data_IF_141337958905
#
_entry.id   IF_141337958905
#
_cell.length_a   1.000
_cell.length_b   1.000
_cell.length_c   1.000
_cell.angle_alpha   90.00
_cell.angle_beta   90.00
_cell.angle_gamma   90.00
#
_symmetry.space_group_name_H-M   'P 1'
#
loop_
_entity.id
_entity.type
_entity.pdbx_description
1 polymer ?
#
# COMPACT_ATOMS: atom_id res chain seq x y z
N UNK A 1 -27.10 -20.22 -35.43
CA UNK A 1 -25.70 -20.15 -34.52
C UNK A 1 -24.58 -19.58 -34.56
N UNK A 2 -24.16 -18.97 -35.54
CA UNK A 2 -23.32 -17.39 -35.51
C UNK A 2 -23.94 -16.51 -34.18
N UNK A 3 -25.24 -15.80 -34.96
CA UNK A 3 -25.48 -15.30 -34.02
C UNK A 3 -25.42 -15.49 -32.55
N UNK A 4 -25.52 -16.44 -32.16
CA UNK A 4 -25.99 -16.67 -30.43
C UNK A 4 -24.45 -16.46 -29.45
N UNK A 5 -23.49 -17.20 -30.64
CA UNK A 5 -22.20 -17.49 -30.01
C UNK A 5 -21.21 -16.13 -30.01
N UNK A 6 -22.15 -15.10 -31.10
CA UNK A 6 -21.44 -13.74 -30.73
C UNK A 6 -21.95 -13.03 -29.74
N UNK A 7 -23.31 -13.04 -29.43
CA UNK A 7 -24.20 -12.49 -28.23
C UNK A 7 -24.15 -13.18 -26.80
N UNK A 8 -23.65 -14.33 -26.70
CA UNK A 8 -24.17 -15.26 -25.42
C UNK A 8 -22.35 -15.80 -25.18
N UNK A 9 -21.71 -15.69 -25.84
CA UNK A 9 -20.67 -16.25 -25.23
C UNK A 9 -19.08 -15.96 -26.32
N UNK A 10 -17.91 -16.06 -25.98
CA UNK A 10 -16.34 -15.14 -25.97
C UNK A 10 -16.22 -16.34 -27.47
N UNK A 11 -15.78 -15.98 -28.38
CA UNK A 11 -15.15 -16.15 -29.81
C UNK A 11 -14.15 -17.11 -29.39
N UNK A 12 -14.25 -18.33 -29.78
CA UNK A 12 -13.22 -19.11 -29.55
C UNK A 12 -11.85 -18.70 -29.57
N UNK A 13 -11.94 -18.21 -30.98
CA UNK A 13 -10.51 -17.64 -31.83
C UNK A 13 -9.97 -16.41 -30.89
N UNK A 14 -10.90 -15.49 -30.56
CA UNK A 14 -10.56 -14.65 -29.75
C UNK A 14 -9.98 -14.82 -27.91
N UNK A 15 -10.67 -15.91 -27.66
CA UNK A 15 -10.22 -16.53 -26.39
C UNK A 15 -8.93 -17.06 -26.62
N UNK A 16 -8.76 -17.76 -27.19
CA UNK A 16 -7.05 -18.38 -27.81
C UNK A 16 -5.61 -17.68 -28.34
N UNK A 17 -6.26 -16.33 -28.70
CA UNK A 17 -5.67 -15.35 -29.03
C UNK A 17 -5.15 -14.36 -28.27
N UNK A 18 -6.43 -14.07 -27.32
CA UNK A 18 -5.97 -13.32 -25.49
C UNK A 18 -5.06 -13.69 -24.81
N UNK A 19 -4.90 -14.95 -24.87
CA UNK A 19 -4.06 -15.61 -23.95
C UNK A 19 -2.47 -15.24 -23.97
N UNK A 20 -2.51 -14.97 -22.33
CA UNK A 20 -1.50 -14.14 -21.75
C UNK A 20 -2.06 -12.80 -21.79
N UNK A 21 -3.07 -12.04 -22.08
CA UNK A 21 -3.70 -10.72 -22.27
C UNK A 21 -4.16 -10.29 -20.94
N UNK A 22 -5.33 -11.68 -20.26
CA UNK A 22 -6.34 -11.65 -19.12
C UNK A 22 -4.79 -11.76 -18.28
N UNK A 23 -4.45 -12.62 -17.92
CA UNK A 23 -2.82 -13.12 -16.75
C UNK A 23 -2.01 -11.86 -16.95
N UNK A 24 -1.62 -10.77 -18.09
CA UNK A 24 -1.35 -9.68 -17.41
C UNK A 24 -2.08 -8.53 -16.87
N UNK A 25 -3.41 -8.15 -17.37
CA UNK A 25 -3.83 -7.45 -17.07
C UNK A 25 -4.07 -7.40 -15.49
N UNK A 26 -4.01 -9.07 -15.15
CA UNK A 26 -4.48 -9.54 -13.43
C UNK A 26 -2.96 -9.29 -12.86
N UNK A 27 -1.87 -9.53 -13.61
CA UNK A 27 -0.40 -9.25 -13.24
C UNK A 27 -0.37 -7.50 -12.89
N UNK A 28 -0.79 -6.83 -13.72
CA UNK A 28 -1.09 -5.35 -12.93
C UNK A 28 -1.77 -5.11 -12.04
N UNK A 29 -3.21 -5.33 -11.34
CA UNK A 29 -3.41 -5.24 -11.00
C UNK A 29 -2.53 -5.68 -9.27
N UNK A 30 -2.22 -7.04 -9.61
CA UNK A 30 -1.89 -7.06 -8.62
C UNK A 30 0.02 -6.40 -7.86
N UNK A 31 0.78 -6.12 -9.05
CA UNK A 31 1.94 -5.38 -8.67
C UNK A 31 1.40 -4.03 -8.11
N UNK A 32 0.30 -3.18 -9.02
CA UNK A 32 -0.04 -1.98 -7.93
C UNK A 32 -0.40 -2.15 -6.62
N UNK A 33 -1.16 -3.04 -5.87
CA UNK A 33 -1.34 -3.71 -4.74
C UNK A 33 0.20 -4.10 -4.20
N UNK A 34 1.45 -4.85 -4.73
CA UNK A 34 1.88 -4.77 -3.96
C UNK A 34 3.11 -3.49 -3.93
N UNK A 35 3.14 -2.93 -4.94
CA UNK A 35 3.91 -1.29 -4.68
C UNK A 35 2.96 -0.31 -3.48
N UNK A 36 2.08 -0.85 -3.30
CA UNK A 36 1.45 -0.18 -2.39
C UNK A 36 2.04 -0.55 -1.12
N UNK A 37 1.86 -1.90 -0.82
CA UNK A 37 2.13 -2.54 -0.10
C UNK A 37 4.29 -2.41 0.82
N UNK A 38 4.94 -2.54 -0.45
CA UNK A 38 6.54 -2.39 -0.59
C UNK A 38 6.30 -0.75 0.05
N UNK A 39 5.61 0.10 -0.20
CA UNK A 39 5.73 1.42 0.16
C UNK A 39 5.58 1.46 1.71
N UNK A 40 4.46 0.77 2.07
CA UNK A 40 3.83 1.06 3.66
C UNK A 40 5.35 0.27 4.47
N UNK A 41 5.75 -1.12 4.05
CA UNK A 41 6.57 -1.46 4.55
C UNK A 41 8.14 -0.98 4.87
N UNK A 42 8.00 -0.02 3.42
CA UNK A 42 9.81 0.73 3.70
C UNK A 42 9.09 2.21 4.82
N UNK A 43 8.18 2.58 4.95
CA UNK A 43 7.90 3.47 6.12
C UNK A 43 7.94 2.62 7.40
N UNK A 44 7.36 1.48 7.35
CA UNK A 44 7.47 1.03 8.73
C UNK A 44 8.48 0.38 9.09
N UNK A 45 10.06 -0.12 8.09
CA UNK A 45 11.12 -0.68 8.47
C UNK A 45 11.78 1.25 8.96
N UNK A 46 11.41 2.23 8.08
CA UNK A 46 12.10 3.80 8.29
C UNK A 46 12.06 4.37 9.74
N UNK A 47 10.64 4.05 10.17
CA UNK A 47 9.92 4.33 11.29
C UNK A 47 10.01 3.68 12.44
N UNK A 48 10.58 2.70 12.42
CA UNK A 48 10.91 2.06 13.49
C UNK A 48 12.37 1.91 14.00
N UNK A 49 13.42 2.43 13.27
CA UNK A 49 14.58 2.73 13.48
C UNK A 49 14.94 3.52 14.66
N UNK A 50 16.41 3.44 14.70
CA UNK A 50 16.44 4.18 16.45
C UNK A 50 16.32 5.62 15.55
N UNK A 51 16.97 5.89 14.46
CA UNK A 51 16.82 7.55 14.19
C UNK A 51 15.58 8.44 14.20
N UNK A 52 14.68 7.31 14.35
CA UNK A 52 13.19 7.84 13.66
C UNK A 52 12.06 7.71 15.28
N UNK A 53 12.50 6.61 15.59
CA UNK A 53 11.54 5.92 16.88
C UNK A 53 9.80 6.43 17.14
N UNK A 54 9.34 5.97 15.66
CA UNK A 54 8.12 6.87 16.04
C UNK A 54 6.93 5.49 16.04
N UNK A 55 7.05 4.39 15.45
CA UNK A 55 6.72 3.44 15.93
C UNK A 55 7.78 2.16 16.47
N UNK A 56 7.23 0.90 17.56
CA UNK A 56 7.83 0.11 17.46
C UNK A 56 6.76 -1.42 16.99
N UNK A 57 7.39 -1.87 16.85
CA UNK A 57 7.14 -3.30 15.78
C UNK A 57 6.87 -4.10 17.37
N UNK A 58 6.03 -5.29 16.97
CA UNK A 58 5.36 -6.02 17.85
C UNK A 58 6.77 -7.20 18.21
N UNK A 59 7.33 -7.98 19.23
CA UNK A 59 8.83 -8.53 19.75
C UNK A 59 9.02 -9.63 18.73
N UNK A 60 7.78 -10.50 17.98
CA UNK A 60 7.61 -11.58 17.58
C UNK A 60 7.70 -11.55 15.63
N UNK A 61 7.59 -10.03 15.63
CA UNK A 61 7.79 -9.27 14.32
C UNK A 61 9.58 -9.01 14.05
N UNK A 62 10.24 -9.28 15.03
CA UNK A 62 11.36 -8.72 14.59
C UNK A 62 12.24 -9.56 15.23
N UNK A 63 13.57 -9.81 14.71
CA UNK A 63 14.93 -10.63 15.02
C UNK A 63 15.92 -9.60 15.29
N UNK A 64 16.65 -10.48 16.51
CA UNK A 64 17.51 -10.14 17.12
C UNK A 64 19.25 -10.24 16.95
N UNK A 65 19.93 -9.71 16.89
CA UNK A 65 21.25 -9.52 16.60
C UNK A 65 21.95 -10.70 17.55
N UNK A 66 22.91 -11.13 16.70
CA UNK A 66 24.20 -11.96 17.52
C UNK A 66 24.89 -11.24 18.47
N UNK A 67 24.96 -10.13 17.59
CA UNK A 67 26.46 -9.12 18.66
C UNK A 67 26.02 -7.75 19.60
N UNK A 68 24.39 -7.38 19.05
CA UNK A 68 23.73 -6.63 19.74
C UNK A 68 22.73 -7.03 20.17
N UNK A 69 22.41 -7.65 21.95
CA UNK A 69 21.26 -8.11 22.32
C UNK A 69 20.51 -7.23 22.73
N UNK A 70 20.39 -5.69 22.37
CA UNK A 70 19.32 -4.44 22.68
C UNK A 70 18.61 -4.44 20.69
N UNK A 71 19.45 -5.13 19.68
CA UNK A 71 19.02 -4.36 18.47
C UNK A 71 17.45 -5.91 18.00
N UNK A 72 16.95 -4.94 17.52
CA UNK A 72 15.70 -5.22 17.11
C UNK A 72 15.26 -5.32 15.54
N UNK A 73 15.40 -5.82 14.79
CA UNK A 73 15.32 -5.61 12.97
C UNK A 73 13.70 -6.33 12.81
N UNK A 74 13.18 -4.76 12.01
CA UNK A 74 11.78 -5.36 11.28
C UNK A 74 12.23 -5.94 9.69
N UNK A 75 12.70 -7.27 10.44
CA UNK A 75 12.71 -8.39 9.12
C UNK A 75 11.55 -8.56 8.40
N UNK A 76 10.41 -9.02 8.85
CA UNK A 76 9.05 -9.26 8.40
C UNK A 76 9.14 -8.05 7.18
N UNK A 77 8.85 -6.70 7.63
CA UNK A 77 8.55 -5.76 6.80
C UNK A 77 9.50 -5.75 5.39
N UNK A 78 10.99 -6.49 5.79
CA UNK A 78 11.92 -5.93 4.79
C UNK A 78 12.10 -7.27 3.97
N UNK A 79 11.29 -8.29 4.53
CA UNK A 79 10.96 -9.08 3.57
C UNK A 79 9.48 -9.33 2.66
N UNK A 80 8.56 -8.16 3.53
CA UNK A 80 7.25 -7.57 2.54
C UNK A 80 7.67 -7.13 1.70
N UNK A 81 8.72 -6.58 1.94
CA UNK A 81 8.84 -5.32 0.83
C UNK A 81 9.77 -5.72 0.09
N UNK A 82 11.07 -7.19 -0.08
CA UNK A 82 11.30 -7.50 -1.00
C UNK A 82 10.54 -8.75 -1.65
N UNK A 83 9.65 -9.35 -1.39
CA UNK A 83 8.67 -9.98 -2.18
C UNK A 83 7.73 -8.65 -2.59
N UNK A 84 6.78 -7.79 -2.12
CA UNK A 84 6.61 -7.29 -2.93
C UNK A 84 6.82 -6.59 -4.31
N UNK A 85 8.31 -6.07 -4.26
CA UNK A 85 9.03 -5.36 -5.26
C UNK A 85 9.24 -6.56 -6.02
N UNK A 86 9.51 -7.74 -6.03
CA UNK A 86 9.49 -9.07 -6.74
C UNK A 86 8.10 -9.19 -7.67
N UNK A 87 7.25 -8.92 -7.16
CA UNK A 87 5.58 -8.92 -7.06
C UNK A 87 5.02 -8.18 -8.47
N UNK A 88 6.09 -6.92 -8.42
CA UNK A 88 5.69 -5.41 -9.70
C UNK A 88 6.78 -5.92 -10.76
N UNK A 89 7.67 -7.27 -11.01
CA UNK A 89 7.87 -7.75 -11.85
C UNK A 89 7.16 -8.22 -12.74
N UNK A 90 6.10 -8.74 -12.43
CA UNK A 90 5.10 -10.00 -12.88
C UNK A 90 4.85 -9.73 -13.89
N UNK A 91 3.96 -8.62 -14.37
CA UNK A 91 3.72 -8.41 -15.77
C UNK A 91 4.44 -8.20 -16.92
N UNK A 92 5.53 -7.98 -16.44
CA UNK A 92 6.95 -7.84 -17.54
C UNK A 92 7.26 -9.13 -17.55
N UNK A 93 7.03 -10.01 -16.57
CA UNK A 93 7.54 -11.62 -17.01
C UNK A 93 6.67 -12.05 -17.78
N UNK A 94 5.19 -12.04 -17.58
CA UNK A 94 4.26 -12.67 -18.15
C UNK A 94 4.64 -11.80 -19.96
N UNK A 95 4.87 -10.45 -19.98
CA UNK A 95 4.63 -10.22 -21.37
C UNK A 95 5.81 -10.45 -22.15
N UNK A 96 7.47 -10.66 -21.83
CA UNK A 96 8.15 -11.51 -21.98
C UNK A 96 7.80 -12.80 -22.55
N UNK A 97 7.41 -13.98 -21.19
CA UNK A 97 7.02 -15.17 -22.35
C UNK A 97 6.29 -15.30 -23.21
N UNK A 98 4.97 -14.49 -23.24
CA UNK A 98 4.42 -14.20 -24.53
C UNK A 98 4.90 -13.52 -25.42
N UNK A 99 5.52 -13.00 -25.71
CA UNK A 99 6.65 -12.36 -26.52
C UNK A 99 7.04 -13.05 -27.78
N UNK A 100 6.75 -12.62 -28.92
CA UNK A 100 7.74 -13.48 -30.37
C UNK A 100 6.38 -14.96 -30.40
N UNK A 101 5.18 -14.70 -30.43
CA UNK A 101 4.55 -16.24 -30.68
C UNK A 101 3.53 -15.26 -31.76
N UNK A 102 3.52 -16.28 -33.26
CA UNK A 102 2.73 -16.12 -33.84
C UNK A 102 1.09 -16.59 -33.18
N UNK A 103 0.05 -15.87 -33.99
CA UNK A 103 -0.89 -16.15 -34.01
C UNK A 103 -1.45 -17.63 -33.48
N UNK A 104 -2.10 -17.50 -32.67
CA UNK A 104 -2.62 -19.34 -32.21
C UNK A 104 -2.25 -20.01 -30.88
N UNK A 105 -2.24 -21.05 -30.74
CA UNK A 105 -1.93 -21.81 -29.40
C UNK A 105 -0.48 -22.33 -29.87
N UNK A 106 0.31 -22.09 -28.52
CA UNK A 106 1.96 -22.33 -28.17
C UNK A 106 1.76 -22.34 -27.13
N UNK A 107 2.64 -23.76 -26.94
CA UNK A 107 3.21 -24.21 -25.28
C UNK A 107 4.13 -23.47 -24.78
N UNK A 108 4.57 -22.24 -25.13
CA UNK A 108 5.24 -21.28 -24.10
C UNK A 108 4.31 -20.52 -23.19
N UNK A 109 3.22 -20.26 -23.30
CA UNK A 109 2.10 -19.95 -22.36
C UNK A 109 1.88 -20.52 -21.28
N UNK A 110 2.47 -21.75 -21.54
CA UNK A 110 2.03 -22.78 -19.94
C UNK A 110 3.01 -21.98 -18.91
N UNK A 111 4.21 -21.74 -19.38
CA UNK A 111 5.31 -21.12 -18.52
C UNK A 111 4.56 -19.83 -17.85
N UNK A 112 3.90 -19.23 -18.61
CA UNK A 112 3.18 -18.56 -17.02
C UNK A 112 2.61 -18.77 -16.00
N UNK A 113 1.57 -19.75 -15.77
CA UNK A 113 1.52 -20.62 -14.85
C UNK A 113 2.63 -20.51 -13.69
N UNK A 114 3.91 -20.64 -14.05
CA UNK A 114 4.81 -21.05 -12.79
C UNK A 114 5.20 -19.92 -12.14
N UNK A 115 4.88 -18.70 -12.91
CA UNK A 115 4.74 -17.24 -12.27
C UNK A 115 3.77 -16.28 -11.09
N UNK A 116 2.21 -16.77 -12.22
CA UNK A 116 1.22 -16.08 -11.63
C UNK A 116 0.40 -16.52 -10.71
N UNK A 117 0.16 -18.03 -11.29
CA UNK A 117 -0.32 -18.53 -10.01
C UNK A 117 0.34 -18.45 -8.27
N UNK A 118 1.15 -18.64 -8.16
CA UNK A 118 1.94 -18.63 -7.08
C UNK A 118 1.91 -16.91 -6.19
N UNK A 119 2.28 -15.81 -7.47
CA UNK A 119 1.79 -14.23 -6.97
C UNK A 119 0.73 -14.59 -6.14
N UNK A 120 -0.25 -14.69 -6.53
CA UNK A 120 -1.72 -14.66 -5.57
C UNK A 120 -1.90 -15.10 -3.95
N UNK A 121 -0.63 -16.18 -3.87
CA UNK A 121 -0.32 -16.78 -2.28
C UNK A 121 0.42 -15.96 -1.51
N UNK A 122 1.82 -15.58 -2.28
CA UNK A 122 2.97 -14.78 -2.21
C UNK A 122 2.15 -13.34 -1.35
N UNK A 123 0.95 -12.83 -2.65
CA UNK A 123 0.67 -11.33 -2.49
C UNK A 123 -0.32 -11.34 -0.76
N UNK A 124 -1.61 -12.16 -0.37
CA UNK A 124 -2.24 -12.71 0.12
C UNK A 124 -0.87 -12.88 1.62
N UNK A 125 -0.39 -13.24 1.45
CA UNK A 125 0.89 -13.56 3.09
C UNK A 125 1.47 -12.46 3.04
N UNK A 126 1.61 -11.45 2.24
CA UNK A 126 2.31 -10.13 2.71
C UNK A 126 1.30 -9.14 3.12
N UNK A 127 -0.45 -9.52 2.49
CA UNK A 127 -1.34 -8.71 3.43
C UNK A 127 -1.55 -9.32 4.75
N UNK A 128 -1.63 -10.63 4.76
CA UNK A 128 -2.00 -10.91 6.07
C UNK A 128 -0.70 -10.23 7.33
N UNK A 129 -0.15 -10.87 6.61
CA UNK A 129 1.13 -10.38 7.95
C UNK A 129 1.42 -8.63 8.07
N UNK A 130 1.26 -7.83 7.19
CA UNK A 130 0.85 -6.54 7.24
C UNK A 130 -0.23 -5.99 8.29
N UNK A 131 -1.09 -6.83 7.66
CA UNK A 131 -2.91 -6.50 8.97
C UNK A 131 -2.30 -6.65 10.01
N UNK A 132 -1.43 -7.86 10.25
CA UNK A 132 -1.10 -8.23 11.47
C UNK A 132 -0.20 -7.56 11.74
N UNK A 133 0.79 -6.95 11.72
CA UNK A 133 1.78 -6.20 12.46
C UNK A 133 0.99 -4.78 12.35
N UNK A 134 -0.08 -4.30 11.81
CA UNK A 134 -0.10 -3.04 12.01
C UNK A 134 -1.30 -2.94 13.01
N UNK A 135 -1.72 -4.22 13.65
CA UNK A 135 -2.95 -4.13 14.32
C UNK A 135 -2.19 -4.24 15.55
N UNK A 136 -1.25 -4.45 15.95
CA UNK A 136 0.46 -4.56 16.65
C UNK A 136 1.15 -4.05 17.09
N UNK A 137 1.07 -3.01 16.19
CA UNK A 137 2.13 -1.64 16.18
C UNK A 137 1.76 -0.72 17.21
N UNK A 138 3.08 -0.06 17.88
CA UNK A 138 2.88 0.50 18.82
C UNK A 138 3.65 2.23 18.68
N UNK A 139 2.37 3.10 18.82
CA UNK A 139 3.20 4.66 18.29
C UNK A 139 3.74 4.99 19.47
N UNK A 140 4.63 5.58 19.41
CA UNK A 140 5.50 6.47 20.11
C UNK A 140 4.82 7.79 20.63
N UNK A 141 3.90 8.07 21.36
CA UNK A 141 3.19 9.34 21.41
C UNK A 141 3.71 10.69 22.12
N UNK A 142 4.78 10.06 22.66
CA UNK A 142 6.12 11.47 23.58
C UNK A 142 6.87 11.93 22.02
N UNK A 143 6.97 11.40 21.04
CA UNK A 143 8.06 11.58 19.79
C UNK A 143 8.15 13.08 19.85
N UNK A 144 6.65 13.80 19.58
CA UNK A 144 6.88 15.37 19.63
C UNK A 144 7.51 16.12 20.46
N UNK A 145 7.59 15.62 22.14
CA UNK A 145 8.21 16.08 22.75
C UNK A 145 9.68 16.69 22.78
N UNK A 146 9.97 16.76 21.69
CA UNK A 146 11.32 16.34 21.89
C UNK A 146 11.58 17.66 21.06
N UNK A 147 12.61 18.50 21.30
CA UNK A 147 12.55 19.92 20.69
C UNK A 147 13.30 19.67 19.47
N UNK A 148 13.89 18.82 19.07
CA UNK A 148 13.77 18.59 17.68
C UNK A 148 13.18 18.61 16.28
N UNK A 149 11.43 18.20 16.48
CA UNK A 149 10.50 18.75 16.07
C UNK A 149 9.62 19.70 16.33
N UNK A 150 10.16 20.57 17.21
CA UNK A 150 9.88 22.02 17.02
C UNK A 150 9.49 23.20 16.50
N UNK A 151 10.15 23.05 15.10
CA UNK A 151 10.33 23.55 14.23
C UNK A 151 9.33 22.85 12.76
N UNK A 152 8.50 21.56 12.84
CA UNK A 152 7.66 21.43 12.25
C UNK A 152 6.04 21.94 12.51
N UNK A 153 5.84 23.10 13.41
CA UNK A 153 4.79 23.65 13.88
C UNK A 153 5.13 25.00 13.36
N UNK A 154 6.71 25.29 12.68
CA UNK A 154 6.59 26.67 11.86
C UNK A 154 5.55 27.39 11.06
N UNK A 155 4.65 26.78 10.37
CA UNK A 155 3.74 27.04 9.72
C UNK A 155 2.43 27.45 10.26
N UNK A 156 2.39 26.49 11.08
CA UNK A 156 0.97 26.46 12.42
C UNK A 156 1.30 28.46 12.72
N UNK A 157 2.16 28.21 13.23
CA UNK A 157 2.52 30.24 13.93
C UNK A 157 2.42 31.05 12.71
N UNK A 158 2.85 30.93 11.29
CA UNK A 158 2.75 31.75 10.23
C UNK A 158 1.21 31.87 9.63
N UNK A 159 0.52 30.83 9.66
CA UNK A 159 -0.71 30.62 9.91
C UNK A 159 -1.70 31.60 10.62
N UNK A 160 -1.28 31.14 12.07
CA UNK A 160 -1.88 31.74 13.00
C UNK A 160 -1.94 33.95 12.89
N UNK A 161 -0.05 34.11 12.56
CA UNK A 161 -0.24 35.36 12.89
C UNK A 161 -0.81 36.47 11.17
N UNK A 162 -1.63 35.39 10.31
CA UNK A 162 -1.85 35.36 9.19
C UNK A 162 -3.26 35.78 9.22
N UNK A 163 -4.02 35.06 10.18
CA UNK A 163 -5.67 34.92 10.72
C UNK A 163 -5.10 35.84 11.74
N UNK A 164 -4.51 36.91 12.35
CA UNK A 164 -4.27 37.98 12.89
C UNK A 164 -4.14 39.29 12.10
N UNK A 165 -4.25 39.18 10.61
CA UNK A 165 -4.62 40.25 10.14
C UNK A 165 -2.94 40.35 9.78
N UNK A 166 -1.79 39.86 9.78
CA UNK A 166 -0.28 40.02 9.48
C UNK A 166 -0.42 39.48 8.06
N UNK A 167 0.22 40.23 6.85
CA UNK A 167 0.46 40.05 5.83
C UNK A 167 1.30 38.19 5.33
N UNK A 168 0.68 37.67 4.95
CA UNK A 168 1.25 36.11 5.08
C UNK A 168 2.92 36.19 4.87
N UNK A 169 3.31 37.25 3.88
CA UNK A 169 5.25 36.84 3.72
C UNK A 169 6.05 37.76 4.74
N UNK A 170 5.10 38.81 5.74
CA UNK A 170 5.21 39.29 6.88
C UNK A 170 5.79 38.11 8.11
N UNK A 171 4.45 37.50 8.13
CA UNK A 171 4.67 36.82 9.44
C UNK A 171 5.40 35.69 9.00
N UNK A 172 5.55 35.24 7.75
CA UNK A 172 6.60 34.00 7.52
C UNK A 172 8.49 34.68 7.64
N UNK A 173 8.29 36.10 7.13
CA UNK A 173 9.85 36.51 7.55
C UNK A 173 9.95 36.56 9.05
N UNK A 174 9.01 36.88 9.94
CA UNK A 174 9.11 36.90 11.27
C UNK A 174 9.21 35.55 11.90
N UNK A 175 8.43 34.34 11.54
CA UNK A 175 9.07 33.39 12.15
C UNK A 175 10.17 32.70 11.61
N UNK A 176 10.29 33.08 10.34
CA UNK A 176 11.94 32.79 10.27
C UNK A 176 12.80 33.32 11.21
N UNK A 177 12.86 34.69 10.93
CA UNK A 177 13.89 35.60 11.74
C UNK A 177 13.84 35.22 13.56
N UNK A 178 12.17 34.62 13.92
CA UNK A 178 12.42 34.37 15.76
C UNK A 178 12.99 32.95 15.81
N UNK A 179 12.93 31.60 14.61
CA UNK A 179 14.33 30.66 14.27
C UNK A 179 15.20 30.77 14.36
N UNK A 180 15.57 31.88 13.71
CA UNK A 180 17.06 32.21 13.60
C UNK A 180 17.87 32.72 14.85
N UNK A 181 16.59 33.49 15.50
CA UNK A 181 17.19 33.97 16.86
C UNK A 181 16.66 32.99 18.88
N UNK A 182 16.39 31.99 18.15
CA UNK A 182 16.13 30.95 19.07
C UNK A 182 14.91 31.36 19.86
N UNK A 183 13.93 32.28 19.06
CA UNK A 183 13.01 32.95 19.92
C UNK A 183 11.33 31.85 19.93
N UNK A 184 11.65 30.79 18.68
CA UNK A 184 10.05 30.24 18.41
C UNK A 184 10.03 29.46 19.32
N UNK A 185 8.55 29.31 19.61
CA UNK A 185 8.38 28.44 20.52
C UNK A 185 6.18 28.00 19.92
N UNK A 186 5.98 27.15 20.13
CA UNK A 186 4.76 26.71 19.72
C UNK A 186 4.39 25.37 20.53
N UNK A 187 2.67 25.86 21.00
CA UNK A 187 1.95 24.79 21.93
C UNK A 187 2.27 23.55 21.35
N UNK A 188 2.64 23.11 19.66
CA UNK A 188 2.62 21.64 19.75
C UNK A 188 1.21 21.23 19.21
N UNK A 189 0.26 21.79 19.43
CA UNK A 189 -1.49 21.98 18.98
C UNK A 189 -1.26 22.10 17.09
N UNK A 190 -2.28 21.19 16.97
CA UNK A 190 -2.57 21.50 15.08
C UNK A 190 -4.28 21.27 15.66
N UNK A 191 -4.81 21.99 14.49
CA UNK A 191 -6.10 22.02 14.56
C UNK A 191 -6.74 22.31 12.80
N UNK A 192 -6.28 21.25 12.11
CA UNK A 192 -6.81 20.89 10.91
C UNK A 192 -8.18 20.80 10.77
N UNK A 193 -8.56 21.40 9.60
CA UNK A 193 -10.26 20.83 9.13
C UNK A 193 -10.29 20.31 8.02
N UNK A 194 -9.50 20.70 6.41
CA UNK A 194 -9.27 19.76 5.58
C UNK A 194 -9.62 18.19 5.45
N UNK A 195 -10.35 17.51 5.02
CA UNK A 195 -10.24 16.04 4.49
C UNK A 195 -8.89 15.57 4.44
N UNK A 196 -8.87 14.60 5.01
CA UNK A 196 -7.27 14.24 5.54
C UNK A 196 -6.19 14.28 6.11
N UNK A 197 -6.86 15.56 6.55
CA UNK A 197 -5.56 16.42 7.73
C UNK A 197 -5.64 15.46 8.84
N UNK A 198 -4.86 15.85 9.94
CA UNK A 198 -4.66 15.71 11.09
C UNK A 198 -6.14 16.46 11.96
N UNK A 199 -6.89 15.44 12.61
CA UNK A 199 -7.82 16.18 13.09
C UNK A 199 -9.14 15.55 12.41
N UNK A 200 -8.72 15.26 11.03
CA UNK A 200 -9.96 15.09 9.78
C UNK A 200 -9.60 13.96 8.87
N UNK A 201 -9.12 12.82 9.61
CA UNK A 201 -8.65 11.74 8.97
C UNK A 201 -9.53 10.85 7.93
N UNK A 202 -11.11 11.64 8.27
CA UNK A 202 -11.88 10.65 6.92
C UNK A 202 -12.08 9.31 7.11
N UNK A 203 -11.82 8.66 7.99
CA UNK A 203 -11.59 6.58 8.22
C UNK A 203 -12.99 6.66 8.23
N UNK A 204 -13.65 6.89 8.46
CA UNK A 204 -15.43 6.70 8.54
C UNK A 204 -15.79 6.42 6.93
N UNK A 205 -15.49 7.51 6.63
CA UNK A 205 -15.96 7.68 5.15
C UNK A 205 -14.71 6.64 4.16
N UNK A 206 -13.68 6.37 4.54
CA UNK A 206 -13.16 5.68 3.52
C UNK A 206 -13.26 4.15 3.86
N UNK A 207 -13.73 3.63 5.65
CA UNK A 207 -14.72 2.58 5.74
C UNK A 207 -15.98 2.39 4.76
N UNK A 208 -16.66 3.41 4.88
CA UNK A 208 -17.96 3.66 3.93
C UNK A 208 -17.83 2.91 2.54
N UNK A 209 -16.69 3.66 2.23
CA UNK A 209 -16.23 3.62 0.75
C UNK A 209 -15.52 2.01 0.15
N UNK A 210 -14.57 1.42 1.43
CA UNK A 210 -14.55 0.01 0.82
C UNK A 210 -15.58 -0.86 0.81
N UNK A 211 -16.59 -0.52 2.14
CA UNK A 211 -17.63 -1.41 2.34
C UNK A 211 -18.68 -1.40 0.76
N UNK A 212 -18.89 -0.17 0.41
CA UNK A 212 -19.66 0.01 -0.64
C UNK A 212 -18.89 -1.04 -1.93
N UNK A 213 -17.55 -1.09 -2.33
CA UNK A 213 -17.00 -1.46 -3.06
C UNK A 213 -16.96 -3.10 -2.85
N UNK A 214 -16.88 -3.84 -1.80
CA UNK A 214 -17.05 -5.66 -1.20
C UNK A 214 -18.35 -5.55 -1.85
N UNK A 215 -19.56 -4.59 -1.25
CA UNK A 215 -20.78 -5.22 -1.76
C UNK A 215 -20.80 -4.95 -3.11
N UNK A 216 -20.24 -4.72 -4.24
CA UNK A 216 -20.55 -4.41 -5.52
C UNK A 216 -19.92 -5.51 -6.14
N UNK A 217 -19.51 -6.42 -5.56
CA UNK A 217 -18.70 -7.53 -5.86
C UNK A 217 -19.81 -8.79 -6.04
N UNK A 218 -20.14 -9.62 -6.98
CA UNK A 218 -21.17 -10.71 -6.79
C UNK A 218 -20.26 -12.15 -6.69
N UNK A 219 -19.96 -12.64 -5.05
CA UNK A 219 -19.27 -13.44 -4.54
C UNK A 219 -19.99 -14.59 -4.52
N UNK A 220 -21.44 -14.35 -4.50
CA UNK A 220 -22.95 -15.34 -4.44
C UNK A 220 -22.53 -15.98 -6.08
N UNK A 221 -22.80 -15.34 -6.77
CA UNK A 221 -22.73 -15.99 -7.71
C UNK A 221 -21.18 -16.71 -8.76
N UNK A 222 -20.13 -16.67 -7.85
CA UNK A 222 -19.03 -17.14 -7.74
C UNK A 222 -19.21 -18.33 -7.49
N UNK A 223 -19.89 -18.33 -6.13
CA UNK A 223 -19.92 -19.74 -5.48
C UNK A 223 -20.80 -20.50 -5.41
N UNK A 224 -21.81 -19.87 -6.32
CA UNK A 224 -22.79 -21.03 -6.87
C UNK A 224 -22.49 -21.33 -8.27
N UNK A 225 -21.28 -20.99 -9.09
CA UNK A 225 -20.63 -21.35 -10.18
C UNK A 225 -19.68 -22.47 -9.88
N UNK A 226 -19.15 -22.16 -8.96
CA UNK A 226 -18.36 -23.30 -8.38
C UNK A 226 -18.77 -24.74 -7.91
N UNK A 227 -20.20 -24.48 -6.82
CA UNK A 227 -20.57 -25.58 -6.28
C UNK A 227 -21.55 -26.58 -7.86
N UNK A 228 -21.87 -25.61 -8.71
CA UNK A 228 -22.25 -26.28 -9.71
C UNK A 228 -21.16 -27.11 -10.42
N UNK A 229 -19.84 -26.30 -10.52
CA UNK A 229 -18.92 -27.35 -11.27
C UNK A 229 -18.55 -28.24 -10.75
N UNK A 230 -18.98 -28.13 -9.24
CA UNK A 230 -18.10 -29.47 -8.40
C UNK A 230 -18.94 -30.46 -7.86
N UNK A 231 -19.94 -30.38 -8.62
CA UNK A 231 -21.55 -30.74 -8.71
C UNK A 231 -21.69 -31.03 -6.59
N UNK A 232 -21.39 -30.22 -6.20
CA UNK A 232 -21.86 -29.80 -4.41
C UNK A 232 -22.91 -29.41 -4.44
N UNK A 233 -23.73 -30.23 -3.78
CA UNK A 233 -25.11 -29.49 -3.33
C UNK A 233 -25.63 -28.44 -2.53
#
# INVERSE_FOLDING_TARGET
QRQMCIRDSYNVVYAQMGRGKMERNVAFALATLAGTISKLAFDACMFNSQNFGFVKLPDECTTGSSIMPHKKNPDVFELTRAKCNKLQSLPQQIMMIANNLPSGYFRDLQIIKEVFLPAFQELKDCLQMTTYIMNEIKVNEHILDDDKYLFIFSVEEVNRLAREGMPFRDAYKKVGLDIEAGHFSHDKQVHHTHEGSIGNLCNDEISALMQRTIEGFNFQGMEQAEKTLLGRK
#
